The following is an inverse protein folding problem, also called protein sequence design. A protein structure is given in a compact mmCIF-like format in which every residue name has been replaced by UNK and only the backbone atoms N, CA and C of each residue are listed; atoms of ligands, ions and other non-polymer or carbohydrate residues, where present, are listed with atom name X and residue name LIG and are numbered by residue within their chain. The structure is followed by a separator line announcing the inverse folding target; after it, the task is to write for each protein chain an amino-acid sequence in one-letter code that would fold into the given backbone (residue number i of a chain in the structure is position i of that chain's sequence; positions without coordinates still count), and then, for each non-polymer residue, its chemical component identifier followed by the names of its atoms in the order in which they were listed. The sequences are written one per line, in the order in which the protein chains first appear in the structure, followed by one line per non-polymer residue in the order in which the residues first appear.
data_IF_125826581886
#
_entry.id   IF_125826581886
#
_cell.length_a   1.000
_cell.length_b   1.000
_cell.length_c   1.000
_cell.angle_alpha   90.00
_cell.angle_beta   90.00
_cell.angle_gamma   90.00
#
_symmetry.space_group_name_H-M   'P 1'
#
loop_
_entity.id
_entity.type
_entity.pdbx_description
1 polymer ?
#
# COMPACT_ATOMS: atom_id res chain seq x y z
N UNK A 1 -44.54 45.13 -30.65
CA UNK A 1 -44.77 44.85 -29.36
C UNK A 1 -45.33 43.56 -29.02
N UNK A 2 -44.11 43.42 -27.94
CA UNK A 2 -43.63 41.47 -27.81
C UNK A 2 -43.21 41.09 -26.25
N UNK A 3 -44.28 41.19 -25.41
CA UNK A 3 -43.83 40.84 -24.00
C UNK A 3 -43.57 39.37 -23.85
N UNK A 4 -41.41 40.15 -23.53
CA UNK A 4 -41.12 38.73 -22.71
C UNK A 4 -41.80 38.37 -21.46
N UNK A 5 -41.93 37.47 -21.43
CA UNK A 5 -42.22 36.78 -20.31
C UNK A 5 -40.96 35.81 -19.81
N UNK A 6 -40.82 36.79 -18.56
CA UNK A 6 -39.57 36.26 -17.74
C UNK A 6 -39.97 35.03 -16.94
N UNK A 7 -40.04 33.85 -17.11
CA UNK A 7 -40.41 32.36 -16.60
C UNK A 7 -39.13 32.77 -15.16
N UNK A 8 -39.86 32.98 -13.87
CA UNK A 8 -38.68 32.41 -12.58
C UNK A 8 -38.91 30.94 -12.52
N UNK A 9 -37.00 30.22 -13.09
CA UNK A 9 -37.08 28.98 -12.55
C UNK A 9 -37.01 28.89 -11.37
N UNK A 10 -37.74 28.11 -10.78
CA UNK A 10 -38.20 27.18 -9.58
C UNK A 10 -36.45 26.72 -9.34
N UNK A 11 -35.91 26.66 -8.36
CA UNK A 11 -34.48 26.15 -7.57
C UNK A 11 -34.95 24.49 -7.53
N UNK A 12 -34.27 23.82 -8.51
CA UNK A 12 -34.07 22.78 -8.37
C UNK A 12 -33.44 22.03 -7.21
N UNK A 13 -34.29 21.42 -6.11
CA UNK A 13 -33.67 20.45 -5.10
C UNK A 13 -32.98 19.16 -5.63
N UNK A 14 -32.00 19.74 -5.37
CA UNK A 14 -31.03 18.41 -5.56
C UNK A 14 -31.67 16.97 -4.60
N UNK A 15 -32.28 16.12 -5.57
CA UNK A 15 -32.56 15.09 -4.69
C UNK A 15 -31.67 13.73 -4.12
N UNK A 16 -30.64 13.84 -4.77
CA UNK A 16 -29.45 13.04 -4.17
C UNK A 16 -28.65 13.12 -3.30
N UNK A 17 -28.31 14.51 -2.78
CA UNK A 17 -28.07 15.03 -1.63
C UNK A 17 -29.03 15.33 -0.56
N UNK A 18 -30.32 15.64 -0.47
CA UNK A 18 -31.53 15.41 0.25
C UNK A 18 -31.41 13.91 0.79
N UNK A 19 -31.43 13.14 -0.23
CA UNK A 19 -31.42 11.43 -0.16
C UNK A 19 -30.01 11.03 0.90
N UNK A 20 -28.89 11.38 0.66
CA UNK A 20 -28.14 11.18 1.17
C UNK A 20 -27.77 11.58 2.51
N UNK A 21 -28.52 12.78 3.14
CA UNK A 21 -28.67 13.55 4.70
C UNK A 21 -29.30 12.56 4.85
N UNK A 22 -30.64 12.32 4.31
CA UNK A 22 -31.79 11.70 5.33
C UNK A 22 -30.92 10.34 5.56
N UNK A 23 -30.59 9.42 4.68
CA UNK A 23 -29.68 8.47 5.29
C UNK A 23 -28.98 7.95 5.59
N UNK A 24 -27.85 9.26 5.93
CA UNK A 24 -26.92 9.68 7.18
C UNK A 24 -27.69 9.87 8.49
N UNK A 25 -28.97 10.87 8.44
CA UNK A 25 -29.31 11.05 9.68
C UNK A 25 -30.20 9.77 10.24
N UNK A 26 -30.80 8.47 9.70
CA UNK A 26 -31.16 7.38 10.00
C UNK A 26 -30.36 6.28 10.33
N UNK A 27 -29.64 6.30 9.62
CA UNK A 27 -28.27 5.22 10.13
C UNK A 27 -28.11 5.65 11.29
N UNK A 28 -27.25 6.73 11.70
CA UNK A 28 -26.89 7.44 13.00
C UNK A 28 -27.91 7.03 13.85
N UNK A 29 -29.38 7.51 13.84
CA UNK A 29 -29.96 6.90 14.76
C UNK A 29 -30.49 4.89 15.06
N UNK A 30 -30.16 4.57 13.81
CA UNK A 30 -29.99 3.77 13.96
C UNK A 30 -28.86 2.74 14.39
N UNK A 31 -27.94 3.29 14.32
CA UNK A 31 -26.56 3.07 15.55
C UNK A 31 -26.32 3.39 16.35
N UNK A 32 -27.09 4.43 16.89
CA UNK A 32 -27.00 5.09 18.52
C UNK A 32 -27.96 5.56 19.04
N UNK A 33 -29.11 4.88 18.70
CA UNK A 33 -30.69 4.54 18.68
C UNK A 33 -31.11 6.16 19.30
N UNK A 34 -32.48 6.28 19.60
CA UNK A 34 -33.71 7.03 19.48
C UNK A 34 -33.06 8.09 20.94
N UNK A 35 -32.60 7.84 21.97
CA UNK A 35 -32.98 8.21 23.04
C UNK A 35 -31.54 10.11 23.46
N UNK A 36 -31.05 10.05 23.19
CA UNK A 36 -29.74 11.26 23.03
C UNK A 36 -29.91 12.81 22.51
N UNK A 37 -31.16 12.97 23.16
CA UNK A 37 -31.60 14.67 22.63
C UNK A 37 -29.89 15.47 23.48
N UNK A 38 -28.96 15.31 23.58
CA UNK A 38 -28.05 16.23 24.01
C UNK A 38 -26.60 16.45 23.22
N UNK A 39 -27.29 15.56 21.72
CA UNK A 39 -26.10 16.12 20.71
C UNK A 39 -26.00 17.23 19.68
N UNK A 40 -27.17 18.44 20.05
CA UNK A 40 -27.23 18.98 19.06
C UNK A 40 -27.26 20.59 19.91
N UNK A 41 -26.51 20.78 20.79
CA UNK A 41 -25.94 22.62 21.44
C UNK A 41 -24.51 22.23 20.86
N UNK A 42 -24.58 23.41 20.21
CA UNK A 42 -22.65 23.81 19.72
C UNK A 42 -22.15 24.70 21.06
N UNK A 43 -21.49 24.22 22.13
CA UNK A 43 -21.11 24.58 22.92
C UNK A 43 -19.91 26.02 22.73
N UNK A 44 -20.70 27.13 23.36
CA UNK A 44 -19.46 27.97 23.10
C UNK A 44 -18.54 28.16 24.07
N UNK A 45 -17.42 27.57 23.35
CA UNK A 45 -16.10 28.06 24.61
C UNK A 45 -16.05 28.91 25.56
N UNK A 46 -16.08 28.87 26.45
CA UNK A 46 -15.77 30.30 27.50
C UNK A 46 -14.82 29.89 28.01
N UNK A 47 -13.14 30.97 27.94
CA UNK A 47 -12.19 30.39 28.66
C UNK A 47 -12.38 30.79 29.91
N UNK A 48 -12.42 29.43 30.76
CA UNK A 48 -12.10 29.57 31.85
C UNK A 48 -11.16 29.03 32.24
N UNK A 49 -10.19 29.76 32.62
CA UNK A 49 -8.74 29.32 33.39
C UNK A 49 -8.89 28.40 34.62
N UNK A 50 -8.57 27.17 34.90
CA UNK A 50 -8.64 26.63 36.25
C UNK A 50 -7.20 26.60 36.44
N UNK A 51 -7.23 27.38 38.03
CA UNK A 51 -5.84 27.10 38.93
C UNK A 51 -6.19 25.62 39.18
N UNK A 52 -4.37 25.19 39.08
CA UNK A 52 -3.70 24.24 39.86
C UNK A 52 -4.00 23.93 41.22
N UNK A 53 -4.51 23.17 41.87
CA UNK A 53 -4.27 22.09 43.52
C UNK A 53 -3.54 20.89 43.36
N UNK A 54 -2.02 20.54 43.45
CA UNK A 54 -2.14 19.51 43.85
C UNK A 54 -2.54 18.54 45.07
N UNK A 55 -2.95 17.42 44.46
CA UNK A 55 -3.18 16.50 45.91
C UNK A 55 -2.58 15.62 45.35
N UNK A 56 -1.48 14.43 45.57
CA UNK A 56 -0.87 13.10 45.58
C UNK A 56 -2.05 12.27 46.15
N UNK A 57 -2.07 11.19 45.65
CA UNK A 57 -3.30 9.72 45.26
C UNK A 57 -3.00 8.85 44.61
N UNK A 58 -2.53 7.52 44.31
CA UNK A 58 -2.16 6.20 44.06
C UNK A 58 -2.86 6.02 42.37
N UNK A 59 -1.92 6.52 41.70
CA UNK A 59 -1.68 6.09 40.13
C UNK A 59 -2.03 4.68 39.31
N UNK A 60 -2.25 3.54 39.89
CA UNK A 60 -2.90 2.41 39.32
C UNK A 60 -3.73 2.14 38.57
N UNK A 61 -4.52 3.12 38.95
CA UNK A 61 -6.22 2.42 38.65
C UNK A 61 -6.73 3.40 37.07
N UNK A 62 -5.91 4.29 36.87
CA UNK A 62 -6.61 5.39 36.25
C UNK A 62 -6.61 4.84 34.59
N UNK A 63 -5.09 4.31 34.62
CA UNK A 63 -4.80 4.19 33.57
C UNK A 63 -5.41 3.29 32.74
N UNK A 64 -5.58 1.98 33.56
CA UNK A 64 -6.03 1.03 32.70
C UNK A 64 -7.40 1.45 32.12
N UNK A 65 -8.20 2.16 33.04
CA UNK A 65 -9.49 2.35 32.47
C UNK A 65 -9.88 3.60 31.74
N UNK A 66 -8.92 4.86 31.28
CA UNK A 66 -8.29 5.52 30.03
C UNK A 66 -8.37 4.57 28.97
N UNK A 67 -7.50 3.67 28.88
CA UNK A 67 -7.20 2.41 27.81
C UNK A 67 -8.27 1.65 27.09
N UNK A 68 -9.31 1.49 28.12
CA UNK A 68 -10.24 0.44 27.96
C UNK A 68 -11.01 1.75 27.18
N UNK A 69 -11.52 2.92 27.08
CA UNK A 69 -12.14 3.92 26.30
C UNK A 69 -11.55 4.37 25.15
N UNK A 70 -10.70 4.22 25.17
CA UNK A 70 -9.54 4.70 23.60
C UNK A 70 -9.99 4.09 22.57
N UNK A 71 -10.76 4.46 21.35
CA UNK A 71 -10.56 3.73 19.95
C UNK A 71 -9.11 3.45 19.62
N UNK A 72 -9.37 2.14 19.21
CA UNK A 72 -8.00 1.63 18.61
C UNK A 72 -7.61 2.37 17.16
N UNK A 73 -6.33 2.26 16.82
CA UNK A 73 -5.67 2.23 15.45
C UNK A 73 -5.76 1.41 14.44
N UNK A 74 -6.62 1.71 13.34
CA UNK A 74 -6.39 0.79 12.54
C UNK A 74 -4.67 0.91 11.51
N UNK A 75 -4.25 -0.29 11.31
CA UNK A 75 -2.53 -0.05 11.10
C UNK A 75 -2.81 -0.74 9.76
N UNK A 76 -2.41 0.21 9.23
CA UNK A 76 -2.07 0.18 7.34
C UNK A 76 -0.55 0.20 6.97
N UNK A 77 -0.09 -0.83 6.22
CA UNK A 77 0.86 -1.17 5.14
C UNK A 77 0.63 -0.59 3.92
N UNK A 78 1.23 0.27 3.34
CA UNK A 78 1.63 0.54 1.87
C UNK A 78 2.46 0.24 1.16
N UNK A 79 3.00 -0.42 0.25
CA UNK A 79 3.80 -0.51 -0.81
C UNK A 79 4.36 -0.19 -1.82
N UNK A 80 5.13 0.71 -2.09
CA UNK A 80 4.79 1.26 -3.78
C UNK A 80 5.50 0.24 -4.51
N UNK A 81 4.89 0.38 -6.16
CA UNK A 81 4.97 0.29 -7.57
C UNK A 81 6.32 0.75 -8.24
N UNK A 82 6.57 0.37 -9.26
CA UNK A 82 7.00 0.90 -10.11
C UNK A 82 8.66 0.95 -10.16
N UNK A 83 9.16 0.88 -9.09
CA UNK A 83 10.70 0.38 -8.31
C UNK A 83 11.63 -0.68 -9.15
N UNK A 84 11.17 -1.85 -9.95
CA UNK A 84 11.70 -2.97 -10.31
C UNK A 84 12.76 -3.70 -9.29
N UNK A 85 13.92 -3.85 -9.75
CA UNK A 85 14.99 -4.00 -8.69
C UNK A 85 14.91 -3.39 -7.11
N UNK A 86 14.66 -2.13 -7.17
CA UNK A 86 14.88 -1.01 -6.44
C UNK A 86 13.85 -0.94 -5.10
N UNK A 87 12.87 -2.47 -5.60
CA UNK A 87 12.27 -2.41 -4.49
C UNK A 87 12.57 -3.24 -3.46
N UNK A 88 14.20 -3.59 -3.61
CA UNK A 88 15.22 -4.01 -2.61
C UNK A 88 14.88 -2.71 -0.90
N UNK A 89 14.93 -1.88 -2.08
CA UNK A 89 14.68 -0.86 -0.59
C UNK A 89 14.05 -0.67 0.50
N UNK A 90 12.71 -0.95 -0.30
CA UNK A 90 11.24 -0.84 0.20
C UNK A 90 11.39 -3.07 1.38
N UNK A 91 11.74 -4.07 0.50
CA UNK A 91 12.10 -5.20 1.12
C UNK A 91 13.33 -5.06 2.58
N UNK A 92 14.42 -4.31 2.11
CA UNK A 92 15.28 -3.70 3.73
C UNK A 92 14.30 -3.00 4.66
N UNK A 93 13.59 -2.06 3.90
CA UNK A 93 12.88 -1.46 5.23
C UNK A 93 11.99 -2.43 6.19
N UNK A 94 11.48 -3.18 5.56
CA UNK A 94 10.13 -4.18 6.27
C UNK A 94 10.95 -5.32 6.99
N UNK A 95 12.43 -5.72 6.36
CA UNK A 95 12.89 -6.54 7.25
C UNK A 95 13.64 -5.85 8.65
N UNK A 96 13.70 -4.65 8.48
CA UNK A 96 14.25 -3.80 9.62
C UNK A 96 13.11 -3.75 10.60
N UNK A 97 11.73 -3.51 10.50
CA UNK A 97 10.61 -2.94 10.53
C UNK A 97 10.21 -4.32 11.38
N UNK A 98 10.30 -5.52 10.84
CA UNK A 98 10.15 -7.28 11.14
C UNK A 98 11.17 -7.31 12.59
N UNK A 99 12.32 -6.68 12.46
CA UNK A 99 13.41 -7.04 13.72
C UNK A 99 13.01 -6.17 14.76
N UNK A 100 12.75 -4.87 14.54
CA UNK A 100 11.94 -4.17 15.43
C UNK A 100 10.41 -4.42 16.40
N UNK A 101 9.96 -4.85 15.60
CA UNK A 101 8.96 -5.57 16.24
C UNK A 101 9.01 -6.77 16.92
N UNK A 102 10.68 -7.26 16.49
CA UNK A 102 10.56 -8.90 17.70
C UNK A 102 11.25 -8.51 18.64
N UNK A 103 12.35 -6.99 18.81
CA UNK A 103 12.90 -6.39 19.72
C UNK A 103 12.01 -5.76 21.03
N UNK A 104 10.85 -4.74 20.04
CA UNK A 104 10.12 -4.18 20.99
C UNK A 104 9.05 -5.01 21.73
N UNK A 105 8.24 -5.94 21.11
CA UNK A 105 7.42 -6.84 21.91
C UNK A 105 8.25 -8.34 22.38
N UNK A 106 9.33 -8.21 22.61
CA UNK A 106 10.22 -8.95 23.06
C UNK A 106 8.90 -10.89 22.49
N UNK A 107 8.91 -10.48 21.83
CA UNK A 107 8.37 -11.67 20.57
C UNK A 107 9.36 -11.77 19.62
N UNK A 108 10.12 -12.95 19.39
CA UNK A 108 10.87 -13.42 18.28
C UNK A 108 10.31 -14.23 17.03
N UNK A 109 8.86 -14.38 17.18
CA UNK A 109 8.19 -14.81 16.02
C UNK A 109 7.70 -14.07 16.02
N UNK A 110 7.36 -12.94 16.21
CA UNK A 110 6.41 -11.49 15.49
C UNK A 110 6.97 -11.07 14.43
N UNK A 111 5.75 -11.09 13.10
CA UNK A 111 5.55 -11.25 11.58
C UNK A 111 4.91 -9.50 11.50
N UNK A 112 5.53 -8.85 10.31
CA UNK A 112 4.55 -8.05 9.62
C UNK A 112 2.81 -7.99 10.18
N UNK A 113 2.60 -9.26 9.47
CA UNK A 113 1.01 -9.55 9.24
C UNK A 113 0.35 -9.77 10.72
N UNK A 114 1.32 -9.62 12.16
CA UNK A 114 0.72 -9.52 13.39
C UNK A 114 0.01 -8.29 13.68
N UNK A 115 0.90 -7.12 12.68
CA UNK A 115 0.70 -5.71 13.70
C UNK A 115 0.01 -4.73 12.57
N UNK A 116 -0.19 -5.37 11.77
CA UNK A 116 -1.10 -4.72 10.38
C UNK A 116 -2.36 -5.42 10.22
N UNK A 117 -3.28 -4.88 9.85
CA UNK A 117 -4.90 -4.88 9.47
C UNK A 117 -4.98 -4.61 7.88
N UNK A 118 -4.54 -4.20 7.31
CA UNK A 118 -4.73 -3.73 6.19
C UNK A 118 -3.12 -3.78 5.67
N UNK A 119 -2.42 -4.45 4.02
CA UNK A 119 -1.83 -4.09 3.38
C UNK A 119 -2.34 -3.90 1.72
N UNK A 120 -1.00 -3.36 1.19
CA UNK A 120 -1.65 -2.75 0.03
C UNK A 120 -0.26 -2.59 -0.77
N UNK A 121 -0.58 -2.88 -1.96
CA UNK A 121 0.79 -2.82 -2.68
C UNK A 121 1.12 -3.21 -4.20
N UNK A 122 1.36 -2.46 -4.76
CA UNK A 122 1.60 -2.50 -6.12
C UNK A 122 2.73 -2.90 -6.84
N UNK A 123 2.72 -3.40 -7.69
CA UNK A 123 3.85 -3.93 -8.81
C UNK A 123 4.87 -5.24 -8.04
N UNK A 124 6.38 -5.28 -7.77
CA UNK A 124 6.88 -5.59 -7.27
C UNK A 124 6.53 -5.54 -5.29
N UNK A 125 6.06 -4.17 -4.92
CA UNK A 125 5.73 -4.05 -3.57
C UNK A 125 4.08 -4.97 -3.31
N UNK A 126 3.02 -5.09 -4.80
CA UNK A 126 2.17 -6.26 -4.60
C UNK A 126 2.19 -7.60 -4.68
N UNK A 127 3.96 -8.24 -4.90
CA UNK A 127 4.24 -9.00 -4.94
C UNK A 127 4.69 -9.33 -3.16
N UNK A 128 5.32 -8.20 -2.64
CA UNK A 128 6.01 -8.53 -1.19
C UNK A 128 4.53 -8.65 -0.14
N UNK A 129 3.53 -7.70 -0.64
CA UNK A 129 2.46 -7.74 -0.05
C UNK A 129 1.68 -9.14 0.28
N UNK A 130 1.70 -9.65 -1.17
CA UNK A 130 0.69 -11.09 -1.22
C UNK A 130 1.71 -12.19 -0.42
N UNK A 131 3.71 -11.85 -0.40
CA UNK A 131 4.35 -13.06 0.09
C UNK A 131 4.40 -12.49 1.96
N UNK A 132 3.63 -11.27 2.28
CA UNK A 132 4.34 -11.36 3.71
C UNK A 132 2.48 -11.63 4.29
N UNK A 133 1.66 -11.77 3.78
CA UNK A 133 0.15 -12.42 4.18
C UNK A 133 -0.02 -13.40 3.37
N UNK A 134 0.46 -14.53 2.64
CA UNK A 134 -0.41 -15.59 2.58
C UNK A 134 -0.18 -16.00 3.67
N UNK A 135 -0.90 -17.58 3.61
CA UNK A 135 -0.77 -18.52 4.53
C UNK A 135 -1.44 -19.44 3.96
N UNK A 136 -0.91 -20.65 4.55
CA UNK A 136 -1.36 -22.11 4.10
C UNK A 136 -2.24 -23.00 5.66
N UNK A 137 -2.11 -22.06 6.38
CA UNK A 137 -2.67 -22.87 7.73
C UNK A 137 -3.80 -21.69 8.09
N UNK A 138 -3.50 -20.68 7.64
CA UNK A 138 -4.97 -19.41 8.16
C UNK A 138 -4.42 -18.92 9.52
N UNK A 139 -3.11 -19.42 10.08
CA UNK A 139 -2.75 -19.02 11.57
C UNK A 139 -1.67 -17.92 11.43
N UNK A 140 0.00 -18.70 10.33
CA UNK A 140 0.78 -18.19 10.22
C UNK A 140 0.80 -17.56 8.80
N UNK A 141 1.68 -16.20 8.98
CA UNK A 141 2.35 -15.91 7.16
C UNK A 141 3.52 -16.93 6.88
N UNK A 142 3.33 -17.01 5.55
CA UNK A 142 4.38 -18.41 4.94
C UNK A 142 5.93 -17.67 5.32
N UNK A 143 6.19 -16.15 4.74
CA UNK A 143 7.68 -15.78 4.82
C UNK A 143 7.78 -14.83 5.94
N UNK A 144 9.01 -14.58 5.67
CA UNK A 144 9.69 -13.52 6.62
C UNK A 144 9.93 -11.92 5.68
N UNK A 145 10.06 -11.03 6.76
CA UNK A 145 10.22 -9.81 5.78
C UNK A 145 10.98 -9.72 4.82
N UNK A 146 12.35 -10.56 5.80
CA UNK A 146 13.50 -10.50 5.13
C UNK A 146 13.27 -11.36 3.89
N UNK A 147 12.49 -12.29 3.75
CA UNK A 147 12.27 -13.50 2.35
C UNK A 147 12.32 -12.24 1.35
N UNK A 148 11.30 -10.94 1.50
CA UNK A 148 10.94 -10.35 0.32
C UNK A 148 11.95 -9.95 -0.53
N UNK A 149 13.12 -8.99 -0.08
CA UNK A 149 13.88 -8.64 -0.63
C UNK A 149 15.12 -9.98 -1.17
N UNK A 150 15.44 -10.48 -0.63
CA UNK A 150 16.10 -11.93 -1.26
C UNK A 150 15.56 -12.44 -1.86
N UNK A 151 13.85 -12.75 -1.93
CA UNK A 151 13.46 -13.60 -3.03
C UNK A 151 13.75 -12.50 -4.38
N UNK A 152 13.63 -11.21 -4.44
CA UNK A 152 14.11 -10.42 -5.45
C UNK A 152 15.18 -10.57 -5.95
N UNK A 153 16.05 -10.48 -4.85
CA UNK A 153 17.78 -10.62 -5.25
C UNK A 153 17.91 -12.23 -5.74
N UNK A 154 17.19 -13.05 -5.48
CA UNK A 154 18.08 -14.77 -6.00
C UNK A 154 17.04 -14.34 -7.53
N UNK A 155 15.97 -14.01 -7.89
CA UNK A 155 14.88 -14.56 -8.58
C UNK A 155 14.89 -13.11 -9.53
N UNK A 156 15.60 -12.14 -9.66
CA UNK A 156 15.10 -11.02 -10.37
C UNK A 156 15.30 -11.23 -11.78
N UNK A 157 16.59 -12.22 -11.87
CA UNK A 157 16.79 -13.15 -13.41
C UNK A 157 15.66 -13.29 -14.12
N UNK A 158 14.51 -14.00 -13.48
CA UNK A 158 13.49 -14.57 -14.57
C UNK A 158 12.78 -13.41 -14.17
N UNK A 159 12.73 -12.14 -13.40
CA UNK A 159 11.47 -11.21 -14.04
C UNK A 159 11.98 -10.21 -15.01
N UNK A 160 13.12 -9.61 -14.79
CA UNK A 160 13.95 -8.86 -15.83
C UNK A 160 14.93 -8.90 -16.36
N UNK A 161 14.78 -10.23 -17.12
CA UNK A 161 15.86 -10.65 -18.42
C UNK A 161 16.40 -9.66 -18.98
N UNK A 162 17.01 -9.17 -19.63
CA UNK A 162 17.47 -9.12 -21.38
C UNK A 162 18.36 -9.88 -21.60
N UNK A 163 18.15 -10.12 -22.53
CA UNK A 163 19.23 -11.12 -23.69
C UNK A 163 20.36 -9.82 -23.68
N UNK A 164 21.36 -10.35 -23.25
CA UNK A 164 22.66 -9.64 -23.41
C UNK A 164 22.86 -9.17 -24.78
N UNK A 165 22.85 -7.94 -25.33
CA UNK A 165 23.22 -7.54 -26.49
C UNK A 165 24.47 -8.02 -26.92
N UNK A 166 25.33 -9.17 -26.74
CA UNK A 166 26.46 -9.14 -26.71
C UNK A 166 26.63 -10.88 -27.98
N UNK A 167 26.51 -10.88 -29.01
CA UNK A 167 26.47 -11.47 -30.22
C UNK A 167 26.16 -11.01 -31.35
N UNK A 168 26.86 -10.65 -31.94
CA UNK A 168 27.07 -10.23 -33.09
C UNK A 168 26.32 -11.49 -34.42
N UNK A 169 25.40 -11.50 -34.56
CA UNK A 169 24.87 -12.82 -35.71
C UNK A 169 23.16 -12.79 -35.90
N UNK A 170 23.28 -11.95 -36.35
CA UNK A 170 21.29 -12.16 -37.44
C UNK A 170 20.41 -13.12 -37.09
N UNK A 171 20.96 -14.38 -37.87
CA UNK A 171 20.11 -15.54 -38.02
C UNK A 171 20.39 -16.67 -36.33
N UNK A 172 21.09 -16.34 -35.85
CA UNK A 172 20.65 -17.30 -34.60
C UNK A 172 19.78 -16.56 -33.59
N UNK A 173 19.43 -14.79 -33.98
CA UNK A 173 18.80 -14.46 -33.37
C UNK A 173 17.33 -14.75 -33.78
N UNK A 174 17.20 -14.92 -34.56
CA UNK A 174 15.65 -15.74 -35.26
C UNK A 174 15.20 -16.92 -34.41
N UNK A 175 16.30 -18.01 -34.55
CA UNK A 175 16.16 -19.10 -33.71
C UNK A 175 15.88 -19.45 -32.26
N UNK A 176 17.15 -18.90 -31.67
CA UNK A 176 17.18 -18.25 -30.40
C UNK A 176 15.53 -17.52 -29.70
N UNK A 177 14.61 -16.46 -30.59
CA UNK A 177 13.56 -15.82 -29.83
C UNK A 177 12.19 -17.16 -29.92
N UNK A 178 12.19 -18.59 -30.52
CA UNK A 178 11.37 -19.56 -30.42
C UNK A 178 11.81 -20.51 -29.38
N UNK A 179 13.20 -20.73 -28.47
CA UNK A 179 13.42 -21.34 -27.25
C UNK A 179 13.91 -20.19 -26.34
N UNK A 180 13.45 -18.95 -26.51
CA UNK A 180 13.78 -17.97 -24.72
C UNK A 180 12.09 -17.71 -24.63
N UNK A 181 11.92 -18.91 -23.62
CA UNK A 181 10.56 -18.33 -22.87
C UNK A 181 10.28 -17.36 -22.83
N UNK A 182 8.78 -16.73 -22.90
CA UNK A 182 8.41 -14.94 -22.86
C UNK A 182 8.98 -15.04 -21.36
N UNK A 183 9.85 -13.79 -21.07
CA UNK A 183 10.16 -13.34 -19.97
C UNK A 183 8.68 -13.51 -18.78
N UNK A 184 7.88 -13.19 -19.00
CA UNK A 184 6.63 -13.65 -18.76
C UNK A 184 6.71 -14.85 -17.86
N UNK A 185 6.75 -16.01 -18.82
CA UNK A 185 7.24 -16.89 -18.50
C UNK A 185 7.78 -17.73 -17.15
N UNK A 186 9.07 -16.63 -17.14
CA UNK A 186 9.84 -17.11 -15.77
C UNK A 186 8.88 -16.27 -14.74
N UNK A 187 8.48 -15.92 -14.17
CA UNK A 187 7.58 -14.52 -13.33
C UNK A 187 6.52 -15.27 -13.25
N UNK A 188 5.79 -16.29 -14.65
CA UNK A 188 4.93 -17.31 -13.98
C UNK A 188 5.43 -17.97 -13.43
N UNK A 189 6.31 -18.80 -13.50
CA UNK A 189 6.65 -20.15 -13.01
C UNK A 189 7.35 -19.97 -11.34
N UNK A 190 7.87 -18.70 -11.18
CA UNK A 190 8.60 -18.52 -9.83
C UNK A 190 7.23 -18.36 -8.99
N UNK A 191 5.87 -17.29 -9.45
CA UNK A 191 4.77 -17.21 -9.09
C UNK A 191 4.10 -18.16 -8.66
N UNK A 192 4.18 -19.53 -9.14
CA UNK A 192 3.40 -20.52 -9.49
C UNK A 192 3.93 -21.35 -8.20
N UNK A 193 5.46 -21.14 -8.20
CA UNK A 193 6.26 -22.21 -7.44
C UNK A 193 6.11 -21.22 -5.43
N UNK A 194 5.79 -20.05 -5.94
CA UNK A 194 5.51 -19.62 -4.05
C UNK A 194 4.14 -19.89 -3.75
N UNK A 195 3.20 -19.41 -4.44
CA UNK A 195 1.95 -19.19 -4.03
C UNK A 195 1.02 -20.57 -4.22
N UNK A 196 1.76 -21.85 -4.89
CA UNK A 196 0.83 -23.19 -4.82
C UNK A 196 -0.36 -23.39 -4.77
N UNK A 197 -0.98 -22.50 -5.80
CA UNK A 197 -2.57 -21.90 -6.03
C UNK A 197 -3.59 -21.82 -4.70
N UNK A 198 -2.42 -21.28 -3.64
CA UNK A 198 -3.42 -19.66 -3.17
C UNK A 198 -4.08 -18.75 -3.70
N UNK A 199 -5.10 -18.54 -3.06
CA UNK A 199 -5.63 -17.38 -3.91
C UNK A 199 -6.21 -16.45 -2.85
N UNK A 200 -6.84 -15.03 -2.78
CA UNK A 200 -6.46 -13.90 -2.20
C UNK A 200 -7.40 -14.09 -0.76
N UNK A 201 -8.64 -15.28 -0.57
CA UNK A 201 -9.14 -15.47 0.48
C UNK A 201 -7.48 -16.55 1.27
N UNK A 202 -6.42 -17.03 0.42
CA UNK A 202 -5.69 -17.60 1.38
C UNK A 202 -4.67 -16.67 2.11
N UNK A 203 -5.25 -15.46 2.32
CA UNK A 203 -4.26 -13.95 2.89
C UNK A 203 -4.67 -14.13 4.00
N UNK A 204 -3.74 -13.36 5.80
CA UNK A 204 -4.45 -13.52 6.97
C UNK A 204 -5.43 -12.13 7.08
N UNK A 205 -4.97 -11.32 6.73
CA UNK A 205 -5.40 -10.08 6.22
C UNK A 205 -5.81 -9.38 5.10
N UNK A 206 -6.95 -8.40 5.02
CA UNK A 206 -7.31 -7.71 4.11
C UNK A 206 -5.77 -7.14 3.28
N UNK A 207 -5.52 -7.41 2.37
CA UNK A 207 -4.73 -7.17 1.31
C UNK A 207 -5.52 -6.13 -0.02
N UNK A 208 -4.94 -5.37 -1.14
CA UNK A 208 -5.45 -4.72 -1.86
C UNK A 208 -4.22 -4.41 -2.59
N UNK A 209 -3.93 -5.23 -3.92
CA UNK A 209 -3.44 -5.58 -5.02
C UNK A 209 -3.78 -5.22 -6.11
N UNK A 210 -3.51 -3.69 -6.92
CA UNK A 210 -4.57 -3.00 -7.78
C UNK A 210 -3.09 -3.67 -9.09
N UNK A 211 -4.19 -3.45 -10.31
CA UNK A 211 -3.73 -3.60 -11.77
C UNK A 211 -4.48 -2.92 -12.76
N UNK A 212 -3.94 -2.61 -13.80
CA UNK A 212 -4.43 -1.77 -14.64
C UNK A 212 -5.62 -2.91 -16.16
N UNK A 213 -6.90 -2.90 -15.82
CA UNK A 213 -7.71 -3.63 -16.26
C UNK A 213 -7.53 -3.47 -18.09
N UNK A 214 -6.90 -4.08 -19.07
CA UNK A 214 -7.75 -3.03 -20.53
C UNK A 214 -8.84 -3.16 -20.91
N UNK A 215 -9.37 -4.34 -20.24
CA UNK A 215 -10.86 -5.29 -20.51
C UNK A 215 -11.96 -3.90 -20.24
N UNK A 216 -11.83 -3.62 -19.38
CA UNK A 216 -12.87 -2.23 -18.84
C UNK A 216 -12.22 -0.39 -19.05
N UNK A 217 -10.51 -0.73 -19.34
CA UNK A 217 -10.23 0.44 -19.49
C UNK A 217 -9.98 1.26 -17.81
N UNK A 218 -9.67 0.85 -16.86
CA UNK A 218 -9.99 1.13 -15.27
C UNK A 218 -8.93 0.34 -14.86
N UNK A 219 -8.48 0.74 -13.81
CA UNK A 219 -7.93 0.36 -12.54
C UNK A 219 -8.54 -1.15 -11.75
N UNK A 220 -8.34 -1.59 -11.47
CA UNK A 220 -8.68 -3.28 -11.04
C UNK A 220 -7.92 -3.49 -9.69
N UNK A 221 -8.64 -3.51 -8.36
CA UNK A 221 -7.99 -3.79 -7.03
C UNK A 221 -8.69 -5.23 -6.54
N UNK A 222 -7.65 -5.84 -6.61
CA UNK A 222 -7.44 -7.87 -6.05
C UNK A 222 -7.84 -7.57 -4.54
N UNK A 223 -8.64 -7.99 -3.88
CA UNK A 223 -8.90 -7.22 -2.71
C UNK A 223 -9.47 -8.98 -1.85
N UNK A 224 -9.16 -8.99 -0.86
CA UNK A 224 -9.24 -9.86 0.07
C UNK A 224 -10.51 -10.19 0.69
N UNK A 225 -11.18 -8.65 0.66
CA UNK A 225 -12.83 -8.53 1.34
C UNK A 225 -13.68 -8.79 -0.17
N UNK A 226 -13.60 -8.08 -0.97
CA UNK A 226 -14.31 -8.88 -1.84
C UNK A 226 -14.49 -10.31 -2.45
N UNK A 227 -13.39 -10.89 -2.22
CA UNK A 227 -13.08 -12.51 -2.51
C UNK A 227 -13.64 -13.03 -1.66
N UNK A 228 -13.91 -12.44 -0.33
CA UNK A 228 -14.75 -13.33 0.62
C UNK A 228 -16.32 -13.12 0.73
N UNK A 229 -17.01 -12.46 -0.05
CA UNK A 229 -18.25 -12.26 -0.48
C UNK A 229 -18.20 -12.84 -1.52
N UNK A 230 -17.90 -12.90 -2.44
CA UNK A 230 -17.93 -13.86 -3.72
C UNK A 230 -16.85 -14.22 -4.22
N UNK A 231 -16.90 -15.94 -4.97
CA UNK A 231 -15.76 -16.26 -5.63
C UNK A 231 -15.50 -16.03 -7.03
N UNK A 232 -16.51 -14.88 -6.79
CA UNK A 232 -16.53 -14.36 -8.76
C UNK A 232 -15.06 -12.94 -8.38
N UNK A 233 -15.02 -12.81 -7.15
CA UNK A 233 -13.69 -11.99 -6.83
C UNK A 233 -12.45 -12.73 -6.01
N UNK A 234 -12.34 -13.97 -6.19
CA UNK A 234 -11.67 -14.45 -5.76
C UNK A 234 -10.20 -15.17 -6.68
N UNK A 235 -8.76 -14.51 -6.66
CA UNK A 235 -8.09 -14.83 -7.65
C UNK A 235 -7.01 -15.48 -7.20
N UNK A 236 -6.00 -16.44 -7.92
CA UNK A 236 -5.05 -16.92 -7.59
C UNK A 236 -3.68 -15.96 -7.17
N UNK A 237 -3.27 -15.86 -5.94
CA UNK A 237 -2.29 -14.73 -6.41
C UNK A 237 -0.95 -14.99 -6.80
N UNK A 238 -0.96 -16.35 -7.46
CA UNK A 238 0.03 -16.26 -8.15
C UNK A 238 -0.30 -15.35 -9.77
N UNK A 239 -1.18 -15.10 -10.04
CA UNK A 239 -1.57 -14.61 -11.04
C UNK A 239 -1.82 -13.27 -10.84
N UNK A 240 -2.41 -12.46 -9.53
CA UNK A 240 -2.02 -11.89 -9.04
C UNK A 240 -0.86 -10.70 -9.28
N UNK A 241 0.02 -11.57 -8.62
CA UNK A 241 1.70 -10.83 -8.40
C UNK A 241 1.67 -11.15 -9.97
N UNK A 242 1.62 -11.79 -10.83
CA UNK A 242 1.75 -11.42 -12.38
C UNK A 242 1.40 -10.58 -12.70
N UNK A 243 -0.24 -10.31 -12.43
CA UNK A 243 -0.96 -9.32 -13.30
C UNK A 243 -0.29 -7.85 -12.78
N UNK A 244 -0.16 -7.18 -11.43
CA UNK A 244 0.20 -6.35 -10.77
C UNK A 244 2.05 -6.37 -11.20
N UNK A 245 2.32 -6.82 -11.67
CA UNK A 245 4.23 -6.74 -11.89
C UNK A 245 3.98 -7.01 -13.22
N UNK A 246 3.50 -6.99 -14.29
CA UNK A 246 3.43 -6.87 -15.79
C UNK A 246 3.19 -5.49 -16.67
N UNK A 247 4.88 -5.26 -16.05
CA UNK A 247 5.46 -3.58 -16.50
C UNK A 247 5.37 -3.46 -18.54
N UNK A 248 4.56 -2.75 -18.80
CA UNK A 248 4.46 -1.89 -20.08
C UNK A 248 6.30 -1.74 -20.83
N UNK A 249 6.62 -2.48 -22.16
CA UNK A 249 8.19 -1.71 -22.45
C UNK A 249 9.18 -2.80 -21.74
N UNK A 250 8.70 -3.93 -21.05
CA UNK A 250 10.22 -4.67 -21.04
C UNK A 250 10.10 -6.19 -22.37
N UNK A 251 11.22 -6.79 -22.37
CA UNK A 251 11.36 -7.20 -23.32
C UNK A 251 10.72 -8.58 -23.16
N UNK A 252 9.46 -9.03 -23.59
CA UNK A 252 9.04 -10.26 -23.34
C UNK A 252 7.34 -10.07 -22.54
N UNK A 253 7.20 -8.70 -22.47
CA UNK A 253 5.85 -7.87 -21.81
C UNK A 253 4.62 -8.51 -22.77
N UNK A 254 3.90 -9.56 -21.86
CA UNK A 254 2.37 -10.10 -22.34
C UNK A 254 1.51 -9.69 -21.07
N UNK A 255 0.12 -8.82 -21.46
CA UNK A 255 -0.44 -8.82 -20.49
C UNK A 255 -1.05 -9.92 -19.72
N UNK A 256 -1.71 -9.94 -18.65
CA UNK A 256 -2.26 -11.26 -17.71
C UNK A 256 -3.46 -11.48 -18.25
N UNK A 257 -3.65 -12.23 -18.58
CA UNK A 257 -5.52 -13.12 -18.82
C UNK A 257 -5.34 -13.84 -17.87
N UNK A 258 -6.56 -13.40 -17.04
CA UNK A 258 -6.98 -13.98 -15.99
C UNK A 258 -8.13 -14.28 -15.64
N UNK A 259 -8.92 -15.11 -14.62
CA UNK A 259 -10.39 -15.16 -14.23
C UNK A 259 -10.18 -15.45 -12.82
N UNK A 260 -11.21 -15.50 -12.43
CA UNK A 260 -11.44 -15.28 -11.29
C UNK A 260 -12.06 -17.17 -10.53
N UNK A 261 -11.55 -17.59 -9.29
CA UNK A 261 -11.54 -18.82 -9.60
C UNK A 261 -13.11 -20.12 -9.82
N UNK A 262 -14.54 -18.98 -9.85
CA UNK A 262 -15.43 -19.44 -10.37
C UNK A 262 -15.82 -19.24 -11.69
N UNK A 263 -14.95 -18.69 -12.50
CA UNK A 263 -14.45 -18.54 -13.93
C UNK A 263 -15.08 -17.05 -13.99
N UNK A 264 -16.49 -16.53 -13.33
CA UNK A 264 -17.42 -15.31 -13.76
C UNK A 264 -16.57 -14.04 -14.39
N UNK A 265 -15.72 -13.61 -13.49
CA UNK A 265 -15.27 -12.21 -13.39
C UNK A 265 -13.93 -12.70 -14.33
N UNK A 266 -13.30 -11.78 -15.83
CA UNK A 266 -12.21 -11.97 -16.20
C UNK A 266 -11.69 -10.15 -16.02
N UNK A 267 -10.45 -10.32 -16.28
CA UNK A 267 -9.30 -9.66 -16.26
C UNK A 267 -8.23 -9.50 -17.64
N UNK A 268 -7.75 -8.53 -18.11
CA UNK A 268 -6.70 -8.37 -18.66
C UNK A 268 -5.99 -7.56 -18.42
N UNK A 269 -5.24 -8.00 -17.33
CA UNK A 269 -3.95 -7.16 -16.47
C UNK A 269 -2.69 -6.38 -17.18
N UNK A 270 -2.51 -5.27 -16.64
CA UNK A 270 -1.25 -4.39 -16.67
C UNK A 270 -0.86 -3.93 -15.57
N UNK A 271 0.51 -4.01 -15.61
CA UNK A 271 1.24 -3.06 -14.08
C UNK A 271 0.33 -2.64 -12.97
N UNK A 272 0.50 -2.49 -12.33
CA UNK A 272 -0.34 -1.91 -11.02
C UNK A 272 0.24 -0.66 -10.79
N UNK A 273 1.64 -0.39 -11.18
CA UNK A 273 2.56 0.96 -10.93
C UNK A 273 1.90 2.07 -11.84
N UNK A 274 0.65 1.58 -13.19
CA UNK A 274 0.33 2.28 -13.89
C UNK A 274 -0.91 2.77 -13.33
N UNK A 275 -1.95 1.68 -12.39
CA UNK A 275 -2.98 2.27 -12.06
C UNK A 275 -3.04 2.89 -10.80
N UNK A 276 -1.83 2.63 -9.81
CA UNK A 276 -1.70 3.03 -8.38
C UNK A 276 -0.39 2.93 -7.77
N UNK A 277 0.92 3.50 -8.48
CA UNK A 277 1.87 3.40 -7.54
C UNK A 277 2.06 3.50 -6.65
N UNK A 278 2.03 4.33 -5.48
CA UNK A 278 1.71 4.36 -4.21
C UNK A 278 0.03 4.37 -3.80
N UNK A 279 -0.15 2.93 -3.36
CA UNK A 279 -1.67 2.69 -3.13
C UNK A 279 -2.23 2.84 -1.52
N UNK A 280 -1.15 3.88 -0.36
CA UNK A 280 -1.61 4.37 0.48
C UNK A 280 -3.16 4.80 0.71
N UNK A 281 -3.43 5.86 -0.42
CA UNK A 281 -4.75 6.17 -0.68
C UNK A 281 -5.84 4.90 -0.31
N UNK A 282 -5.67 4.28 -1.32
CA UNK A 282 -6.63 3.22 -2.01
C UNK A 282 -6.78 2.25 -0.41
N UNK A 283 -5.82 2.17 0.27
CA UNK A 283 -5.62 1.50 1.30
C UNK A 283 -6.94 2.00 3.11
N UNK A 284 -6.19 3.86 2.97
CA UNK A 284 -7.04 4.30 3.26
C UNK A 284 -8.78 4.36 3.16
N UNK A 285 -8.87 4.79 1.68
CA UNK A 285 -10.36 4.81 1.62
C UNK A 285 -11.08 3.62 1.64
N UNK A 286 -10.26 2.40 1.78
CA UNK A 286 -11.10 1.20 1.97
C UNK A 286 -11.31 1.14 3.37
N UNK A 287 -10.54 1.13 4.53
CA UNK A 287 -10.59 1.19 5.70
C UNK A 287 -11.72 2.48 5.86
N UNK A 288 -11.95 3.51 5.42
CA UNK A 288 -12.59 4.51 5.93
C UNK A 288 -14.09 3.94 5.26
N UNK A 289 -13.96 3.30 4.26
CA UNK A 289 -15.53 2.53 3.55
C UNK A 289 -16.08 1.43 4.31
N UNK A 290 -15.07 0.15 4.61
CA UNK A 290 -15.31 -1.06 4.98
C UNK A 290 -15.76 -1.04 6.36
N UNK A 291 -17.09 -0.49 6.96
CA UNK A 291 -17.39 -0.34 7.83
C UNK A 291 -18.17 -1.97 8.47
N UNK A 292 -18.39 -2.66 7.64
CA UNK A 292 -18.25 -4.34 8.08
C UNK A 292 -17.01 -4.60 8.74
N UNK A 293 -15.51 -4.63 8.35
CA UNK A 293 -14.47 -4.90 8.84
C UNK A 293 -14.03 -4.12 9.84
N UNK A 294 -14.21 -3.03 9.55
CA UNK A 294 -13.53 -1.28 10.56
C UNK A 294 -15.18 -0.26 11.26
N UNK A 295 -15.89 -1.28 12.05
CA UNK A 295 -17.01 -0.24 12.04
C UNK A 295 -16.53 1.05 13.07
N UNK A 296 -15.68 1.21 13.59
CA UNK A 296 -15.49 2.15 14.56
C UNK A 296 -14.48 3.17 14.02
N UNK A 297 -14.01 3.19 13.11
CA UNK A 297 -13.26 4.17 12.41
C UNK A 297 -14.18 5.14 11.77
N UNK A 298 -13.81 6.41 12.24
CA UNK A 298 -14.65 7.92 11.80
C UNK A 298 -13.64 8.77 10.71
N UNK A 299 -12.19 8.51 10.68
CA UNK A 299 -11.58 9.01 10.18
C UNK A 299 -9.96 9.13 10.04
N UNK A 300 -9.32 9.54 9.46
CA UNK A 300 -8.00 9.47 9.44
C UNK A 300 -6.63 9.37 10.75
N UNK A 301 -7.76 10.31 11.23
CA UNK A 301 -7.01 10.18 13.19
C UNK A 301 -6.87 8.67 13.95
N UNK A 302 -8.08 7.86 13.46
CA UNK A 302 -8.04 6.59 13.43
C UNK A 302 -7.21 5.36 13.23
N UNK A 303 -6.24 6.06 11.99
CA UNK A 303 -5.32 5.14 11.21
C UNK A 303 -4.13 5.62 11.44
N UNK A 304 -3.23 4.75 11.34
CA UNK A 304 -1.93 4.79 11.75
C UNK A 304 -1.25 3.98 10.42
N UNK A 305 -0.72 4.73 9.32
CA UNK A 305 -0.07 4.44 8.19
C UNK A 305 1.65 4.17 8.05
N UNK A 306 2.33 3.14 7.32
CA UNK A 306 3.13 3.43 7.27
C UNK A 306 3.34 2.96 5.37
N UNK A 307 3.83 3.92 4.83
CA UNK A 307 3.97 4.38 3.25
C UNK A 307 5.45 4.25 3.15
N UNK A 308 6.03 3.08 2.33
CA UNK A 308 7.53 2.54 1.98
C UNK A 308 7.40 2.78 0.30
N UNK A 309 8.51 3.74 -0.32
CA UNK A 309 8.52 3.76 -1.56
C UNK A 309 10.21 3.05 -1.76
N UNK A 310 9.87 3.24 -3.34
CA UNK A 310 11.31 3.08 -3.75
C UNK A 310 12.01 3.75 -3.94
N UNK A 311 11.72 5.35 -3.64
CA UNK A 311 12.73 6.49 -4.30
C UNK A 311 12.17 7.25 -5.45
N UNK A 312 12.73 8.19 -5.84
CA UNK A 312 12.37 8.92 -7.07
C UNK A 312 13.55 8.86 -8.51
N UNK A 313 13.27 8.78 -9.67
CA UNK A 313 14.04 8.71 -10.71
C UNK A 313 14.82 9.89 -10.92
N UNK A 314 16.13 10.31 -10.95
CA UNK A 314 16.77 11.55 -11.56
C UNK A 314 16.56 11.13 -12.61
N UNK A 315 16.59 12.42 -13.80
CA UNK A 315 16.94 12.42 -15.21
C UNK A 315 17.56 14.19 -14.89
N UNK A 316 19.08 13.74 -16.00
CA UNK A 316 20.13 14.73 -16.29
C UNK A 316 19.31 15.51 -17.73
N UNK A 317 19.63 16.59 -17.90
CA UNK A 317 18.99 17.55 -18.29
C UNK A 317 19.18 16.90 -19.85
N UNK A 318 21.63 16.69 -19.94
CA UNK A 318 21.80 16.73 -20.82
C UNK A 318 21.38 15.30 -21.59
N UNK A 319 21.20 14.45 -20.79
CA UNK A 319 20.83 13.08 -21.72
C UNK A 319 19.37 13.14 -21.85
N UNK A 320 18.47 14.08 -21.41
CA UNK A 320 17.12 13.99 -21.89
C UNK A 320 16.59 14.91 -23.20
N UNK A 321 17.44 15.87 -22.61
CA UNK A 321 17.67 16.62 -24.51
C UNK A 321 17.36 15.98 -25.63
N UNK A 322 18.49 15.35 -25.57
CA UNK A 322 18.89 13.92 -26.60
C UNK A 322 17.72 12.56 -26.97
N UNK A 323 17.22 13.05 -25.88
CA UNK A 323 15.93 11.35 -26.35
C UNK A 323 15.10 11.65 -27.08
N UNK A 324 14.91 10.74 -28.19
CA UNK A 324 14.15 10.49 -29.61
C UNK A 324 12.66 9.45 -28.39
N UNK A 325 11.57 10.02 -29.63
CA UNK A 325 10.28 9.78 -29.03
C UNK A 325 10.36 8.06 -28.49
N UNK A 326 11.00 7.35 -29.18
CA UNK A 326 11.19 5.85 -28.71
C UNK A 326 11.80 6.12 -27.26
N UNK A 327 12.77 6.86 -26.92
CA UNK A 327 13.40 6.39 -26.13
C UNK A 327 12.62 7.28 -24.82
N UNK A 328 11.45 7.91 -25.26
CA UNK A 328 10.21 8.88 -24.36
C UNK A 328 9.58 7.68 -23.32
N UNK A 329 9.09 6.38 -24.48
CA UNK A 329 8.06 5.83 -23.86
C UNK A 329 8.35 4.91 -22.56
N UNK A 330 9.53 5.07 -22.03
CA UNK A 330 9.78 4.15 -20.75
C UNK A 330 10.21 5.12 -19.34
N UNK A 331 10.58 6.25 -19.92
CA UNK A 331 10.95 7.23 -19.10
C UNK A 331 9.42 7.91 -18.58
N UNK A 332 8.38 8.13 -19.92
CA UNK A 332 6.97 8.76 -19.63
C UNK A 332 6.30 8.22 -18.15
N UNK A 333 6.24 6.14 -18.78
CA UNK A 333 5.01 5.77 -17.68
C UNK A 333 6.51 5.98 -16.46
N UNK A 334 7.36 6.10 -16.43
CA UNK A 334 8.08 6.09 -14.49
C UNK A 334 7.96 7.29 -14.11
N UNK A 335 8.05 8.70 -15.02
CA UNK A 335 7.50 10.12 -14.51
C UNK A 335 6.08 10.05 -14.31
N UNK A 336 5.05 9.16 -15.11
CA UNK A 336 3.75 9.36 -14.50
C UNK A 336 3.67 8.80 -12.99
N UNK A 337 4.23 7.10 -12.86
CA UNK A 337 4.82 6.58 -11.71
C UNK A 337 4.90 7.46 -10.91
N UNK A 338 6.06 8.27 -10.67
CA UNK A 338 6.23 8.53 -9.64
C UNK A 338 5.82 10.02 -9.02
N UNK A 339 5.35 10.74 -10.49
CA UNK A 339 4.24 12.22 -10.48
C UNK A 339 3.19 11.42 -9.10
N UNK A 340 2.63 10.52 -9.75
CA UNK A 340 1.42 9.73 -9.10
C UNK A 340 1.53 9.41 -7.46
N UNK A 341 2.75 9.00 -7.76
CA UNK A 341 3.02 8.04 -5.94
C UNK A 341 3.09 9.83 -5.35
N UNK A 342 4.06 10.92 -5.57
CA UNK A 342 4.38 12.07 -4.81
C UNK A 342 2.94 12.73 -4.47
N UNK A 343 2.18 12.50 -5.77
CA UNK A 343 0.58 13.03 -5.54
C UNK A 343 -0.49 12.61 -4.15
N UNK A 344 0.15 11.15 -4.44
CA UNK A 344 -0.88 10.51 -3.34
C UNK A 344 -0.21 10.78 -1.75
N UNK A 345 1.03 10.45 -2.04
CA UNK A 345 1.89 11.10 -0.20
C UNK A 345 1.55 12.52 0.08
N UNK A 346 1.44 13.13 -0.83
CA UNK A 346 1.23 14.95 -0.58
C UNK A 346 -0.42 14.89 -0.28
N UNK A 347 -1.48 14.51 -0.76
CA UNK A 347 -2.89 14.21 -0.71
C UNK A 347 -3.14 13.51 0.67
N UNK A 348 -2.37 12.74 0.78
CA UNK A 348 -2.44 11.71 2.22
C UNK A 348 -1.61 13.21 3.30
N UNK A 349 -0.65 13.10 3.14
CA UNK A 349 -0.18 14.20 4.24
C UNK A 349 -1.07 15.15 4.46
N UNK A 350 -1.62 15.82 4.12
CA UNK A 350 -2.54 17.12 3.80
C UNK A 350 -3.81 16.54 4.86
N UNK A 351 -4.38 15.50 4.48
CA UNK A 351 -5.78 14.76 4.61
C UNK A 351 -5.77 14.45 6.15
N UNK A 352 -4.32 13.90 6.76
CA UNK A 352 -3.68 13.38 8.18
C UNK A 352 -3.32 15.38 9.03
N UNK A 353 -3.21 16.16 8.22
CA UNK A 353 -3.38 17.51 8.74
C UNK A 353 -2.15 17.38 10.24
N UNK A 354 -2.63 17.87 11.39
CA UNK A 354 -2.15 17.60 12.47
C UNK A 354 -1.85 16.42 13.21
N UNK A 355 -2.40 15.64 13.02
CA UNK A 355 -1.88 14.04 13.21
C UNK A 355 -0.97 13.47 12.30
N UNK A 356 -0.91 14.23 11.02
CA UNK A 356 0.39 13.50 10.16
C UNK A 356 1.91 12.93 10.97
N UNK A 357 2.18 13.49 11.64
CA UNK A 357 3.58 13.35 12.24
C UNK A 357 3.43 11.80 12.99
N UNK A 358 2.45 11.97 13.72
CA UNK A 358 2.33 10.54 14.47
C UNK A 358 0.95 9.60 13.92
N UNK A 359 0.32 9.56 12.77
CA UNK A 359 -0.17 8.54 11.94
C UNK A 359 -0.13 8.19 10.99
N UNK A 360 0.76 9.20 10.23
CA UNK A 360 1.00 8.86 8.53
C UNK A 360 3.03 8.76 8.53
N UNK A 361 3.77 7.91 8.22
CA UNK A 361 5.01 7.66 8.29
C UNK A 361 5.25 7.50 6.44
N UNK A 362 6.04 8.12 6.05
CA UNK A 362 6.44 7.84 4.60
C UNK A 362 8.03 7.37 4.65
N UNK A 363 8.74 6.47 4.20
CA UNK A 363 10.18 5.83 4.13
C UNK A 363 10.42 5.47 2.68
N UNK A 364 11.41 6.32 2.30
CA UNK A 364 11.75 6.11 0.94
C UNK A 364 12.98 6.68 0.31
N UNK A 365 14.27 6.73 -0.16
CA UNK A 365 15.31 7.01 -0.61
C UNK A 365 15.37 8.36 -1.25
N UNK A 366 16.12 9.47 -0.75
CA UNK A 366 16.54 10.67 -0.96
C UNK A 366 17.51 10.92 -2.25
N UNK A 367 17.25 11.72 -2.91
CA UNK A 367 17.73 11.96 -4.30
C UNK A 367 19.17 11.73 -4.21
N UNK A 368 20.43 11.99 -2.94
CA UNK A 368 21.45 11.96 -2.57
C UNK A 368 22.24 10.34 -2.47
N UNK A 369 21.04 9.31 -2.54
CA UNK A 369 21.25 7.64 -2.04
C UNK A 369 21.24 7.08 -3.94
N UNK A 370 20.42 7.90 -4.64
CA UNK A 370 20.10 7.51 -5.69
C UNK A 370 20.69 7.95 -7.15
N UNK A 371 22.10 8.66 -6.63
CA UNK A 371 22.68 9.41 -7.69
C UNK A 371 23.46 8.13 -7.75
N UNK A 372 23.97 6.92 -7.49
CA UNK A 372 24.81 6.06 -8.10
C UNK A 372 23.79 5.00 -8.77
N UNK A 373 22.38 5.18 -8.81
CA UNK A 373 21.63 4.35 -9.70
C UNK A 373 21.88 4.82 -11.21
N UNK A 374 22.22 3.62 -11.96
CA UNK A 374 22.38 3.82 -13.16
C UNK A 374 20.90 3.48 -13.69
N UNK A 375 20.72 4.42 -14.71
CA UNK A 375 19.39 4.11 -16.14
C UNK A 375 18.59 2.72 -15.58
N UNK A 376 19.28 1.60 -15.49
CA UNK A 376 18.65 0.63 -15.76
C UNK A 376 18.76 -0.45 -14.03
N UNK A 377 19.11 0.36 -13.19
CA UNK A 377 19.18 -0.22 -12.05
C UNK A 377 17.65 -0.69 -11.66
N UNK A 378 16.76 0.01 -12.06
CA UNK A 378 15.36 -0.78 -11.70
C UNK A 378 15.10 -2.36 -12.64
N UNK A 379 15.96 -2.88 -13.73
CA UNK A 379 15.96 -3.71 -14.52
C UNK A 379 17.15 -4.64 -14.43
N UNK A 380 18.21 -4.02 -13.49
CA UNK A 380 19.44 -4.99 -13.61
C UNK A 380 19.62 -5.56 -12.50
N UNK A 381 19.64 -6.85 -12.66
CA UNK A 381 19.56 -8.38 -11.33
C UNK A 381 20.73 -8.53 -11.72
N UNK A 382 22.08 -7.82 -11.97
CA UNK A 382 23.24 -8.76 -12.10
C UNK A 382 23.95 -8.48 -10.24
N UNK A 383 24.73 -9.10 -9.80
CA UNK A 383 24.99 -9.32 -8.81
C UNK A 383 25.86 -7.55 -8.30
N UNK A 384 26.48 -7.37 -9.23
CA UNK A 384 26.61 -6.03 -8.91
C UNK A 384 25.83 -4.98 -8.18
N UNK A 385 24.79 -4.71 -9.01
CA UNK A 385 23.54 -3.81 -9.04
C UNK A 385 22.62 -4.22 -7.82
N UNK A 386 22.26 -5.48 -7.47
CA UNK A 386 21.77 -6.14 -6.05
C UNK A 386 22.78 -5.43 -5.03
N UNK A 387 23.86 -5.99 -5.22
CA UNK A 387 24.64 -5.36 -4.06
C UNK A 387 25.03 -3.98 -3.74
N UNK A 388 24.82 -3.11 -4.96
CA UNK A 388 24.82 -1.77 -5.02
C UNK A 388 23.30 -1.29 -4.20
N UNK A 389 22.16 -2.09 -4.53
CA UNK A 389 21.04 -1.20 -4.05
C UNK A 389 20.60 -2.11 -2.51
N UNK A 390 21.21 -3.07 -1.67
CA UNK A 390 21.22 -3.24 -0.80
C UNK A 390 22.30 -2.32 0.32
N UNK A 391 23.31 -1.80 -0.41
CA UNK A 391 23.90 -0.84 0.46
C UNK A 391 23.68 0.29 -0.13
N UNK A 392 22.52 0.89 -0.80
CA UNK A 392 21.88 2.15 -0.72
C UNK A 392 20.73 2.43 0.34
N UNK A 393 20.13 0.83 0.06
CA UNK A 393 19.11 0.49 1.09
C UNK A 393 19.62 0.67 2.76
N UNK A 394 20.74 0.23 3.09
CA UNK A 394 21.20 0.62 3.91
C UNK A 394 21.74 2.43 4.38
N UNK A 395 22.02 3.02 3.55
CA UNK A 395 22.29 4.29 3.48
C UNK A 395 20.86 5.08 3.79
N UNK A 396 19.89 4.96 3.02
CA UNK A 396 18.53 5.35 2.81
C UNK A 396 17.87 4.92 4.30
N UNK A 397 18.55 3.96 4.91
CA UNK A 397 17.91 3.67 6.19
C UNK A 397 18.39 4.70 7.42
N UNK A 398 19.41 5.64 7.22
CA UNK A 398 20.85 6.49 7.76
C UNK A 398 20.30 7.91 7.46
N UNK A 399 19.21 7.95 6.62
CA UNK A 399 19.06 9.29 6.17
C UNK A 399 18.01 9.93 6.74
N UNK A 400 18.26 11.31 6.94
CA UNK A 400 17.05 12.09 7.63
C UNK A 400 15.67 11.46 6.69
N UNK A 401 14.58 11.60 7.24
CA UNK A 401 13.50 11.13 6.60
C UNK A 401 12.72 12.50 6.36
N UNK A 402 12.08 12.15 4.75
CA UNK A 402 11.81 13.91 4.51
C UNK A 402 10.42 14.01 3.99
N UNK A 403 9.27 14.34 4.82
CA UNK A 403 8.04 14.73 4.61
C UNK A 403 7.81 15.63 3.78
N UNK A 404 6.75 15.10 2.98
CA UNK A 404 5.98 16.02 2.17
C UNK A 404 5.69 17.17 2.49
N UNK A 405 5.53 18.36 1.78
CA UNK A 405 4.15 19.62 2.74
C UNK A 405 3.88 20.26 1.46
N UNK A 406 3.15 21.06 1.58
CA UNK A 406 2.06 22.10 0.44
C UNK A 406 2.56 22.22 -0.96
N UNK A 407 2.20 22.48 -1.96
CA UNK A 407 2.80 22.57 -3.04
C UNK A 407 3.72 21.97 -3.68
N UNK A 408 4.50 20.76 -3.31
CA UNK A 408 5.58 20.14 -3.34
C UNK A 408 6.71 20.01 -2.68
N UNK A 409 6.57 20.84 -1.78
CA UNK A 409 7.60 21.03 -0.99
C UNK A 409 8.28 20.06 -0.07
N UNK A 410 9.38 19.91 0.19
CA UNK A 410 9.70 18.81 0.96
C UNK A 410 10.56 19.11 2.12
N UNK A 411 10.46 18.54 3.43
CA UNK A 411 10.30 19.04 4.62
C UNK A 411 11.72 18.20 5.05
N UNK A 412 13.24 18.54 5.60
CA UNK A 412 13.95 16.91 6.13
C UNK A 412 13.01 17.46 7.50
N UNK A 413 12.93 16.08 8.00
CA UNK A 413 13.07 15.49 9.82
C UNK A 413 14.29 15.92 10.21
N UNK A 414 14.65 16.23 11.66
CA UNK A 414 15.14 15.87 12.84
C UNK A 414 15.43 14.52 12.26
N UNK A 415 14.97 13.49 12.74
CA UNK A 415 14.75 11.93 12.77
C UNK A 415 14.73 11.22 11.46
N UNK A 416 15.81 10.43 11.13
CA UNK A 416 16.29 9.63 10.81
C UNK A 416 15.13 8.28 9.95
N UNK A 417 15.57 7.79 9.06
CA UNK A 417 14.31 6.46 8.21
C UNK A 417 14.40 5.85 9.77
N UNK A 418 15.65 4.97 10.27
CA UNK A 418 15.40 3.58 10.58
C UNK A 418 14.87 4.19 12.39
N UNK A 419 14.98 5.62 12.91
CA UNK A 419 14.55 6.64 13.62
C UNK A 419 12.98 6.47 13.70
N UNK A 420 12.48 6.99 12.73
CA UNK A 420 10.51 7.10 12.35
C UNK A 420 10.66 5.47 12.29
N UNK A 421 11.25 4.19 11.57
CA UNK A 421 10.46 2.98 11.98
C UNK A 421 10.79 2.61 13.05
N UNK A 422 11.52 2.74 14.11
CA UNK A 422 11.69 2.51 15.33
C UNK A 422 10.65 2.98 16.25
N UNK A 423 10.35 4.26 16.44
CA UNK A 423 9.42 4.74 16.73
C UNK A 423 7.58 4.26 16.13
N UNK A 424 7.61 4.10 14.93
CA UNK A 424 6.39 3.41 14.20
C UNK A 424 6.27 1.85 14.84
N UNK A 425 7.23 0.87 14.78
CA UNK A 425 7.05 -0.03 15.29
C UNK A 425 6.84 -0.17 17.36
N UNK A 426 7.25 0.76 17.52
CA UNK A 426 6.94 0.80 18.91
C UNK A 426 5.04 1.47 19.12
N UNK A 427 4.94 2.27 17.98
CA UNK A 427 3.27 2.66 18.27
C UNK A 427 2.32 1.15 17.58
N UNK A 428 3.03 -0.05 16.86
CA UNK A 428 1.91 -1.15 16.43
C UNK A 428 2.07 -1.71 18.16
N UNK A 429 3.06 -1.98 18.36
CA UNK A 429 3.02 -2.96 19.73
C UNK A 429 2.29 -1.90 20.95
N UNK A 430 2.42 -1.05 20.51
CA UNK A 430 1.44 -0.31 21.58
C UNK A 430 0.03 -0.33 21.09
N UNK A 431 -0.40 -0.21 20.30
CA UNK A 431 -1.71 -0.67 19.50
C UNK A 431 -2.05 -2.22 19.76
N UNK A 432 -1.17 -3.04 19.25
CA UNK A 432 -1.97 -4.52 19.39
C UNK A 432 -1.55 -4.76 20.97
N UNK A 433 -1.13 -4.36 21.82
CA UNK A 433 -1.01 -4.72 23.61
C UNK A 433 -2.40 -3.97 23.97
N UNK A 434 -3.06 -2.66 23.32
CA UNK A 434 -4.12 -2.20 24.06
C UNK A 434 -5.18 -3.09 23.26
N UNK A 435 -4.96 -3.59 22.52
CA UNK A 435 -6.12 -4.63 21.79
C UNK A 435 -6.56 -6.16 22.75
N UNK A 436 -5.51 -6.32 22.84
CA UNK A 436 -5.74 -7.00 24.70
C UNK A 436 -6.29 -6.68 25.41
N UNK A 437 -6.57 -5.54 25.79
CA UNK A 437 -7.50 -4.50 26.95
C UNK A 437 -8.51 -4.48 26.65
N UNK A 438 -9.14 -4.43 25.43
CA UNK A 438 -10.89 -3.73 24.81
C UNK A 438 -11.32 -4.41 25.11
N UNK A 439 -13.02 -4.09 25.49
CA UNK A 439 -13.95 -4.29 25.15
C UNK A 439 -14.23 -5.07 24.47
N UNK A 440 -14.45 -4.12 22.96
CA UNK A 440 -15.00 -4.07 21.74
C UNK A 440 -13.63 -4.78 21.31
N UNK A 441 -13.87 -5.51 19.90
CA UNK A 441 -12.60 -6.03 18.67
C UNK A 441 -12.55 -4.32 17.75
N UNK A 442 -11.11 -3.82 18.23
CA UNK A 442 -11.42 -2.72 16.70
C UNK A 442 -11.27 -3.02 15.48
N UNK A 443 -11.46 -4.52 14.72
CA UNK A 443 -11.65 -5.27 12.91
C UNK A 443 -12.65 -6.51 13.62
N UNK A 444 -13.33 -6.44 12.69
CA UNK A 444 -13.96 -7.83 12.73
C UNK A 444 -13.96 -8.29 11.43
N UNK A 445 -13.03 -8.92 11.32
CA UNK A 445 -12.33 -9.59 10.14
C UNK A 445 -13.39 -10.87 9.53
N UNK A 446 -13.69 -11.15 8.24
CA UNK A 446 -14.56 -12.13 7.90
C UNK A 446 -13.46 -13.44 7.77
N UNK A 447 -13.67 -14.36 8.42
CA UNK A 447 -12.84 -15.54 7.67
C UNK A 447 -13.35 -16.51 6.57
N UNK A 448 -12.50 -16.78 6.14
CA UNK A 448 -12.71 -17.69 4.88
C UNK A 448 -13.25 -19.05 5.44
N UNK A 449 -14.26 -19.35 4.99
CA UNK A 449 -15.28 -21.09 5.28
C UNK A 449 -13.52 -21.86 4.89
N UNK A 450 -13.98 -22.71 5.77
CA UNK A 450 -13.01 -24.06 5.78
C UNK A 450 -13.16 -24.73 4.33
N UNK A 451 -12.31 -25.04 3.60
CA UNK A 451 -11.78 -25.74 2.36
C UNK A 451 -12.55 -27.22 2.42
N UNK A 452 -13.83 -27.35 2.31
CA UNK A 452 -14.47 -28.64 1.71
C UNK A 452 -13.25 -29.56 1.17
N UNK A 453 -12.63 -30.68 2.15
CA UNK A 453 -11.80 -31.81 1.56
C UNK A 453 -12.29 -32.44 0.58
#
# INVERSE_FOLDING_TARGET
MACAQSGMQEPSIDTDKLSYEIFSILESKFLFGYDDQKLWIPKQITAQSVSVSTENDSSNGVGLNAVKNQRGKICVLSIDGGGGMRSILSGKALAYLENALKTKSGNPDARIADYFDVAAGSGVGGIFTAMLFATKDHSRPIFHADDTWKFLAAKGKSFFNHPSSSSSGSIKRFLRRKKAGSAGAGLEREMREVFEGLTLKDTLKPVLIPCYDLSSSASFVFSRADALETDSFDFCLSEVCRATAAEPGRLGFEPVRMRSVDGRTGCVAVDGGLAMSNPAAAAITHVLHNKQEFPHVRGVEDVLVLSLGTGEGRYEYEEVKRWKAKEWARPVARICGDGSADLVDQAVAMAFGQTRSSNYVRIQANGSCLGRCGPNADSDSSPSNVKMLVEIADEMLKQKNVESVLFGGKKIAEQSNFEKLDWFAGELVLEHQRRGCRIAPTVAFKQAAPKSS
#
